data_IF_001303662048
#
_entry.id   IF_001303662048
#
_cell.length_a   1.000
_cell.length_b   1.000
_cell.length_c   1.000
_cell.angle_alpha   90.00
_cell.angle_beta   90.00
_cell.angle_gamma   90.00
#
_symmetry.space_group_name_H-M   'P 1'
#
loop_
_entity.id
_entity.type
_entity.pdbx_description
1 polymer ?
#
# COMPACT_ATOMS: atom_id res chain seq x y z
N UNK A 1 -22.18 7.40 16.24
CA UNK A 1 -22.11 6.26 15.27
C UNK A 1 -20.63 5.83 15.72
N UNK A 2 -20.43 4.42 15.89
CA UNK A 2 -19.60 4.08 16.34
C UNK A 2 -18.79 3.08 15.33
N UNK A 3 -17.44 2.60 15.36
CA UNK A 3 -16.84 2.02 14.48
C UNK A 3 -15.70 1.23 15.15
N UNK A 4 -15.77 -0.43 14.46
CA UNK A 4 -14.75 -1.15 14.88
C UNK A 4 -14.02 -1.12 13.86
N UNK A 5 -12.55 -1.02 14.13
CA UNK A 5 -11.35 -1.33 13.02
C UNK A 5 -10.39 -2.30 13.71
N UNK A 6 -10.30 -3.48 13.01
CA UNK A 6 -9.72 -4.78 13.65
C UNK A 6 -8.28 -4.60 12.55
N UNK A 7 -7.34 -4.71 13.33
CA UNK A 7 -5.98 -5.19 12.11
C UNK A 7 -4.62 -5.70 13.15
N UNK A 8 -3.95 -6.42 12.49
CA UNK A 8 -2.40 -6.73 13.03
C UNK A 8 -1.65 -6.04 13.28
N UNK A 9 -1.65 -5.14 12.90
CA UNK A 9 -0.80 -3.78 13.41
C UNK A 9 -0.78 -2.54 12.49
N UNK A 10 -0.30 -1.30 12.65
CA UNK A 10 -1.21 -0.05 12.27
C UNK A 10 -1.87 0.32 10.92
N UNK A 11 -0.90 -0.38 9.78
CA UNK A 11 -1.20 -0.77 8.78
C UNK A 11 -1.49 1.15 8.28
N UNK A 12 -2.07 1.16 7.06
CA UNK A 12 -3.10 2.11 7.36
C UNK A 12 -4.46 2.55 7.74
N UNK A 13 -4.96 1.57 7.99
CA UNK A 13 -6.08 1.65 9.08
C UNK A 13 -6.05 2.30 10.70
N UNK A 14 -4.85 2.76 10.83
CA UNK A 14 -4.59 3.42 11.71
C UNK A 14 -5.01 5.39 11.44
N UNK A 15 -4.69 5.46 9.91
CA UNK A 15 -5.20 6.80 9.79
C UNK A 15 -6.44 6.96 9.68
N UNK A 16 -7.37 5.34 9.05
CA UNK A 16 -8.43 5.85 9.03
C UNK A 16 -9.46 5.94 10.39
N UNK A 17 -9.07 4.98 11.27
CA UNK A 17 -8.97 5.28 12.83
C UNK A 17 -8.87 6.76 13.36
N UNK A 18 -7.98 7.54 13.14
CA UNK A 18 -7.81 8.80 13.40
C UNK A 18 -9.02 9.51 12.64
N UNK A 19 -8.78 9.67 11.46
CA UNK A 19 -9.93 9.92 10.90
C UNK A 19 -11.27 10.10 11.57
N UNK A 20 -11.78 9.22 11.23
CA UNK A 20 -12.82 9.18 12.08
C UNK A 20 -13.69 9.64 13.66
N UNK A 21 -12.45 9.53 14.29
CA UNK A 21 -12.39 9.72 15.61
C UNK A 21 -12.66 11.47 15.91
N UNK A 22 -11.58 11.88 14.74
CA UNK A 22 -11.81 13.49 14.56
C UNK A 22 -12.74 13.89 13.55
N UNK A 23 -13.74 13.28 13.50
CA UNK A 23 -15.65 13.28 12.77
C UNK A 23 -16.56 13.12 14.06
N UNK A 24 -16.52 13.25 14.98
CA UNK A 24 -17.28 12.44 16.54
C UNK A 24 -17.59 11.21 16.28
N UNK A 25 -16.76 10.20 15.70
CA UNK A 25 -17.41 8.87 15.94
C UNK A 25 -16.83 8.40 16.95
N UNK A 26 -17.34 7.74 17.62
CA UNK A 26 -16.98 6.45 18.96
C UNK A 26 -15.73 5.78 18.10
N UNK A 27 -14.55 5.37 18.09
CA UNK A 27 -14.03 4.01 17.68
C UNK A 27 -13.59 3.19 18.18
N UNK A 28 -13.18 1.98 18.44
CA UNK A 28 -12.79 0.74 18.70
C UNK A 28 -11.17 0.34 17.91
N UNK A 29 -10.32 0.25 18.33
CA UNK A 29 -9.12 0.41 17.30
C UNK A 29 -8.55 -1.36 17.96
N UNK A 30 -8.58 -2.15 17.45
CA UNK A 30 -8.19 -3.63 17.68
C UNK A 30 -6.96 -3.70 17.28
N UNK A 31 -5.45 -3.30 17.65
CA UNK A 31 -4.86 -4.32 17.18
C UNK A 31 -3.75 -4.98 18.06
N UNK A 32 -2.52 -5.68 17.55
CA UNK A 32 -1.60 -6.51 18.42
C UNK A 32 -0.90 -5.71 18.88
N UNK A 33 -0.41 -4.49 18.70
CA UNK A 33 0.62 -3.52 19.29
C UNK A 33 0.40 -3.18 20.73
N UNK A 34 1.46 -2.45 21.26
CA UNK A 34 1.30 -2.13 22.71
C UNK A 34 0.50 -0.67 22.18
N UNK A 35 0.05 -0.18 23.59
CA UNK A 35 -0.74 1.17 23.68
C UNK A 35 0.05 2.10 23.47
N UNK A 36 1.44 2.24 23.87
CA UNK A 36 2.64 3.03 23.39
C UNK A 36 3.37 3.28 21.74
N UNK A 37 2.82 2.03 21.46
CA UNK A 37 3.28 2.13 19.95
C UNK A 37 1.86 2.61 19.11
N UNK A 38 0.37 2.56 19.43
CA UNK A 38 -0.82 3.21 18.85
C UNK A 38 -0.44 4.17 19.31
N UNK A 39 -0.52 4.84 20.48
CA UNK A 39 -0.41 6.39 20.78
C UNK A 39 0.78 7.60 19.99
N UNK A 40 1.65 6.83 19.69
CA UNK A 40 2.62 7.37 18.85
C UNK A 40 2.30 7.63 17.27
N UNK A 41 1.35 6.70 17.07
CA UNK A 41 0.04 7.14 15.81
C UNK A 41 -1.06 8.16 15.64
N UNK A 42 -1.25 8.50 16.93
CA UNK A 42 -2.19 9.86 16.90
C UNK A 42 -3.56 9.27 17.48
N UNK A 43 -3.69 7.48 18.06
CA UNK A 43 -4.60 7.39 18.66
C UNK A 43 -4.56 7.20 20.31
N UNK A 44 -5.87 7.60 20.57
CA UNK A 44 -6.36 7.65 22.33
C UNK A 44 -6.03 6.66 22.83
N UNK A 45 -5.82 6.72 23.91
CA UNK A 45 -5.83 5.12 24.84
C UNK A 45 -7.35 4.62 24.89
N UNK A 46 -8.49 4.82 24.78
CA UNK A 46 -9.40 4.86 24.86
C UNK A 46 -10.44 4.55 23.81
N UNK A 47 -9.59 5.00 23.00
CA UNK A 47 -9.64 4.34 20.96
C UNK A 47 -8.91 2.69 21.34
N UNK A 48 -7.83 2.28 21.77
CA UNK A 48 -7.23 1.67 21.47
C UNK A 48 -7.58 -0.18 22.86
N UNK A 49 -7.87 -0.95 22.02
CA UNK A 49 -8.13 -2.17 22.53
C UNK A 49 -6.85 -3.25 21.84
N UNK A 50 -5.50 -3.48 22.87
CA UNK A 50 -4.48 -4.03 22.77
C UNK A 50 -4.43 -5.73 22.79
N UNK A 51 -4.22 -6.53 22.09
CA UNK A 51 -3.91 -7.49 22.27
C UNK A 51 -2.68 -7.84 22.27
N UNK A 52 -1.44 -7.41 22.81
CA UNK A 52 -0.25 -7.48 22.93
C UNK A 52 0.20 -8.46 23.68
N UNK A 53 -0.26 -8.12 25.18
CA UNK A 53 -0.39 -8.79 26.00
C UNK A 53 -0.48 -10.78 25.81
N UNK A 54 -2.05 -10.76 25.12
CA UNK A 54 -1.93 -12.50 24.12
C UNK A 54 -1.31 -12.88 23.14
N UNK A 55 0.01 -12.08 22.79
CA UNK A 55 1.28 -12.62 22.41
C UNK A 55 2.02 -12.85 23.01
N UNK A 56 2.47 -12.26 24.03
CA UNK A 56 3.66 -11.71 25.10
C UNK A 56 4.46 -13.34 24.74
N UNK A 57 4.13 -14.39 25.05
CA UNK A 57 4.68 -15.74 24.88
C UNK A 57 4.93 -16.04 23.47
N UNK A 58 4.94 -15.37 22.69
CA UNK A 58 5.25 -15.39 20.96
C UNK A 58 5.25 -14.28 20.33
N UNK A 59 5.81 -13.05 21.50
CA UNK A 59 5.50 -11.58 20.62
C UNK A 59 7.21 -11.81 19.79
N UNK A 60 7.96 -12.57 19.95
CA UNK A 60 9.18 -12.35 19.13
C UNK A 60 9.40 -13.13 18.00
N UNK A 61 8.45 -14.41 18.11
CA UNK A 61 8.06 -15.13 16.68
C UNK A 61 7.12 -14.21 15.81
N UNK A 62 6.19 -13.72 16.44
CA UNK A 62 5.16 -12.80 16.03
C UNK A 62 6.15 -11.78 14.89
N UNK A 63 7.02 -11.13 15.70
CA UNK A 63 7.21 -9.66 15.19
C UNK A 63 8.17 -9.94 14.05
N UNK A 64 8.85 -11.08 13.86
CA UNK A 64 10.10 -11.80 13.34
C UNK A 64 9.30 -11.84 11.11
N UNK A 65 10.12 -10.44 10.31
CA UNK A 65 9.86 -10.80 9.48
C UNK A 65 10.86 -11.69 8.62
N UNK A 66 10.43 -12.20 7.20
CA UNK A 66 10.89 -13.46 7.18
C UNK A 66 11.24 -14.50 7.92
N UNK A 67 12.32 -15.91 7.93
CA UNK A 67 12.48 -16.98 8.44
C UNK A 67 11.87 -18.31 8.13
N UNK A 68 11.86 -19.42 8.29
CA UNK A 68 11.81 -20.41 7.30
C UNK A 68 10.30 -20.55 7.55
N UNK A 69 9.44 -21.71 6.62
CA UNK A 69 8.32 -21.85 6.25
C UNK A 69 7.23 -21.93 7.69
N UNK A 70 7.93 -22.60 8.55
CA UNK A 70 7.65 -23.12 9.80
C UNK A 70 7.02 -21.86 10.35
N UNK A 71 7.98 -21.24 11.20
CA UNK A 71 7.63 -19.66 11.40
C UNK A 71 6.71 -19.07 10.54
N UNK A 72 6.34 -18.98 9.90
CA UNK A 72 4.96 -18.51 8.64
C UNK A 72 4.21 -19.16 9.23
N UNK A 73 4.12 -20.15 9.29
CA UNK A 73 2.39 -21.20 9.33
C UNK A 73 2.06 -20.69 11.48
N UNK A 74 3.27 -21.16 12.28
CA UNK A 74 3.03 -20.18 13.18
C UNK A 74 2.20 -19.05 13.30
N UNK A 75 3.27 -18.38 12.95
CA UNK A 75 2.29 -16.54 12.79
C UNK A 75 0.96 -16.44 12.56
N UNK A 76 0.90 -17.21 11.33
CA UNK A 76 -0.62 -17.56 10.72
C UNK A 76 -1.86 -18.22 11.86
N UNK A 77 -1.38 -18.73 12.39
CA UNK A 77 -1.93 -19.87 13.54
C UNK A 77 -2.18 -18.77 14.56
N UNK A 78 -1.37 -17.95 14.97
CA UNK A 78 -1.43 -16.67 15.83
C UNK A 78 -2.50 -15.58 15.75
N UNK A 79 -1.90 -15.15 14.45
CA UNK A 79 -3.34 -14.63 13.58
C UNK A 79 -4.98 -14.62 13.78
N UNK A 80 -4.87 -16.34 13.32
CA UNK A 80 -6.21 -16.34 13.99
C UNK A 80 -6.62 -16.51 15.11
N UNK A 81 -5.64 -16.77 16.17
CA UNK A 81 -6.09 -17.04 17.51
C UNK A 81 -6.54 -15.46 17.65
N UNK A 82 -5.62 -14.39 18.14
CA UNK A 82 -6.51 -12.93 18.11
C UNK A 82 -7.67 -12.72 17.22
N UNK A 83 -7.35 -12.93 16.35
CA UNK A 83 -9.17 -12.96 15.48
C UNK A 83 -10.34 -13.53 16.01
N UNK A 84 -10.24 -14.59 16.86
CA UNK A 84 -11.15 -15.30 17.70
C UNK A 84 -11.23 -14.39 18.87
N UNK A 85 -9.90 -14.06 19.45
CA UNK A 85 -10.18 -12.93 20.87
C UNK A 85 -10.80 -11.65 19.99
N UNK A 86 -10.89 -10.94 19.49
CA UNK A 86 -11.24 -9.74 18.76
C UNK A 86 -12.51 -10.31 18.92
N UNK A 87 -13.03 -11.04 18.51
CA UNK A 87 -14.31 -11.58 17.75
C UNK A 87 -15.19 -11.70 19.32
N UNK A 88 -14.55 -12.26 20.42
CA UNK A 88 -15.14 -12.39 21.45
C UNK A 88 -15.42 -11.08 22.20
N UNK A 89 -14.81 -9.75 22.21
CA UNK A 89 -14.11 -8.60 22.29
C UNK A 89 -15.11 -7.56 21.81
N UNK A 90 -15.31 -8.17 20.73
CA UNK A 90 -16.22 -6.57 20.05
C UNK A 90 -18.20 -6.98 20.58
N UNK A 91 -18.43 -5.25 20.75
CA UNK A 91 -19.80 -5.63 20.91
C UNK A 91 -20.60 -4.94 19.31
N UNK A 92 -21.73 -3.96 19.57
CA UNK A 92 -22.93 -3.58 18.23
C UNK A 92 -21.78 -2.77 17.61
N UNK A 93 -21.69 -2.24 16.68
CA UNK A 93 -21.11 -0.94 16.17
C UNK A 93 -22.36 -0.91 14.69
N UNK A 94 -22.01 0.81 14.11
CA UNK A 94 -22.78 0.81 12.75
C UNK A 94 -21.85 0.29 11.81
N UNK A 95 -20.66 0.31 12.27
CA UNK A 95 -19.09 -0.53 11.24
C UNK A 95 -18.32 -1.08 11.38
N UNK A 96 -18.03 -1.96 10.89
CA UNK A 96 -17.20 -3.09 11.34
C UNK A 96 -15.83 -2.80 10.05
N UNK A 97 -14.37 -2.56 10.22
CA UNK A 97 -13.23 -2.42 9.69
C UNK A 97 -12.22 -3.75 9.61
N UNK A 98 -11.83 -4.70 8.74
CA UNK A 98 -10.93 -5.57 9.07
C UNK A 98 -9.69 -5.78 7.94
N UNK A 99 -8.69 -5.93 8.18
CA UNK A 99 -7.97 -6.32 7.59
C UNK A 99 -7.94 -7.90 7.02
N UNK A 100 -8.19 -7.78 5.40
CA UNK A 100 -8.15 -9.06 4.93
C UNK A 100 -7.12 -10.17 5.63
N UNK A 101 -7.63 -11.44 5.79
CA UNK A 101 -6.86 -12.65 6.03
C UNK A 101 -6.93 -12.57 7.25
N UNK A 102 -6.54 -11.31 8.05
CA UNK A 102 -6.73 -11.17 9.75
C UNK A 102 -7.58 -11.41 10.31
N UNK A 103 -8.98 -10.89 9.72
CA UNK A 103 -10.27 -10.36 10.06
C UNK A 103 -11.16 -11.62 9.41
N UNK A 104 -11.38 -12.42 10.04
CA UNK A 104 -12.34 -13.75 9.35
C UNK A 104 -13.32 -13.95 10.50
N UNK A 105 -12.92 -14.34 11.92
CA UNK A 105 -13.89 -14.51 13.00
C UNK A 105 -14.70 -13.74 13.49
N UNK A 106 -13.68 -12.07 13.79
CA UNK A 106 -14.12 -10.94 13.53
C UNK A 106 -14.87 -10.41 13.16
N UNK A 107 -14.88 -10.47 11.37
CA UNK A 107 -16.03 -9.98 10.78
C UNK A 107 -17.39 -10.57 10.54
N UNK A 108 -17.07 -12.14 10.82
CA UNK A 108 -18.34 -13.02 11.09
C UNK A 108 -19.03 -12.25 11.50
N UNK A 109 -18.52 -12.43 13.39
CA UNK A 109 -18.74 -12.08 14.52
C UNK A 109 -19.65 -10.75 14.21
N UNK A 110 -19.04 -9.85 13.43
CA UNK A 110 -19.51 -8.41 13.55
C UNK A 110 -20.86 -8.13 12.55
N UNK A 111 -20.53 -8.87 11.67
CA UNK A 111 -22.11 -9.55 10.78
C UNK A 111 -23.53 -10.16 11.43
N UNK A 112 -22.91 -10.64 12.43
CA UNK A 112 -24.05 -11.52 13.80
C UNK A 112 -24.76 -10.24 14.33
N UNK A 113 -23.86 -9.53 14.84
CA UNK A 113 -24.08 -8.16 15.80
C UNK A 113 -24.99 -7.45 14.41
N UNK A 114 -25.19 -7.09 13.25
CA UNK A 114 -25.47 -6.26 12.08
C UNK A 114 -25.13 -5.16 11.88
N UNK A 115 -23.55 -4.88 12.17
CA UNK A 115 -22.64 -4.21 11.82
C UNK A 115 -23.03 -3.75 10.42
N UNK A 116 -22.26 -3.03 9.62
CA UNK A 116 -21.99 -3.21 7.79
C UNK A 116 -20.19 -3.45 8.32
N UNK A 117 -20.14 -4.20 7.42
CA UNK A 117 -18.67 -5.14 7.37
C UNK A 117 -17.69 -4.87 6.35
N UNK A 118 -16.79 -4.17 6.46
CA UNK A 118 -15.83 -4.31 5.75
C UNK A 118 -14.93 -4.46 5.37
N UNK A 119 -13.98 -5.07 4.55
CA UNK A 119 -12.60 -5.95 4.43
C UNK A 119 -12.38 -5.17 3.47
N UNK A 120 -10.79 -4.54 4.58
CA UNK A 120 -9.44 -3.85 3.36
C UNK A 120 -8.21 -4.74 3.01
N UNK A 121 -8.53 -4.81 1.60
CA UNK A 121 -7.03 -5.85 0.60
C UNK A 121 -6.02 -4.66 0.59
N UNK A 122 -5.34 -5.26 0.93
CA UNK A 122 -3.67 -4.06 0.41
C UNK A 122 -3.21 -4.45 -0.80
N UNK A 123 -3.57 -5.86 -1.36
CA UNK A 123 -2.73 -6.01 -2.76
C UNK A 123 -3.76 -6.01 -3.61
N UNK A 124 -3.36 -6.75 -5.02
CA UNK A 124 -4.46 -7.42 -5.76
C UNK A 124 -5.33 -8.61 -5.17
N UNK A 125 -6.38 -9.46 -5.86
CA UNK A 125 -7.08 -10.07 -5.30
C UNK A 125 -5.67 -11.70 -5.07
N UNK A 126 -6.12 -12.46 -4.17
CA UNK A 126 -4.97 -13.07 -3.46
C UNK A 126 -4.73 -14.38 -4.37
N UNK A 127 -5.73 -14.99 -5.54
CA UNK A 127 -5.22 -15.78 -6.52
C UNK A 127 -4.50 -15.19 -7.89
N UNK A 128 -4.88 -13.67 -8.06
CA UNK A 128 -4.04 -13.15 -8.91
C UNK A 128 -2.83 -13.21 -8.32
N UNK A 129 -2.54 -13.07 -6.68
CA UNK A 129 -1.16 -12.52 -6.72
C UNK A 129 -0.25 -13.75 -6.29
N UNK A 130 -0.91 -15.07 -5.96
CA UNK A 130 0.00 -15.91 -5.96
C UNK A 130 -0.35 -16.66 -7.36
N UNK A 131 -0.90 -16.39 -8.22
CA UNK A 131 -0.27 -16.20 -9.91
C UNK A 131 0.68 -15.53 -10.62
N UNK A 132 1.07 -14.75 -9.90
CA UNK A 132 1.74 -13.57 -10.35
C UNK A 132 3.35 -13.95 -9.62
N UNK A 133 3.25 -14.49 -8.26
CA UNK A 133 4.63 -14.62 -7.16
C UNK A 133 5.06 -16.17 -8.50
N UNK A 134 3.78 -16.94 -8.94
CA UNK A 134 4.37 -18.20 -9.25
C UNK A 134 5.23 -18.00 -10.12
N UNK A 135 4.41 -17.35 -11.63
CA UNK A 135 4.82 -16.91 -12.81
C UNK A 135 6.28 -16.24 -12.59
N UNK A 136 6.52 -15.16 -11.81
CA UNK A 136 7.60 -14.59 -11.23
C UNK A 136 9.22 -15.55 -10.53
N UNK A 137 8.32 -16.63 -10.17
CA UNK A 137 9.40 -17.66 -9.91
C UNK A 137 9.82 -17.05 -8.29
N UNK A 138 8.83 -16.31 -7.51
CA UNK A 138 8.86 -16.06 -6.15
C UNK A 138 8.18 -17.07 -5.26
N UNK A 139 8.20 -16.41 -4.00
CA UNK A 139 7.43 -17.08 -2.49
C UNK A 139 6.22 -17.12 -3.19
N UNK A 140 5.39 -18.60 -3.31
CA UNK A 140 4.03 -18.39 -3.47
C UNK A 140 2.98 -17.95 -1.72
N UNK A 141 2.10 -17.59 -1.86
CA UNK A 141 1.04 -17.82 -0.22
C UNK A 141 1.04 -18.79 -0.23
N UNK A 142 0.96 -19.24 1.58
CA UNK A 142 0.70 -20.54 2.25
C UNK A 142 -0.98 -20.97 1.89
N UNK A 143 -1.60 -22.06 1.47
CA UNK A 143 -2.32 -22.37 1.42
C UNK A 143 -3.30 -22.01 2.76
N UNK A 144 -3.20 -22.19 3.97
CA UNK A 144 -4.17 -21.45 5.03
C UNK A 144 -4.25 -19.70 4.88
N UNK A 145 -2.67 -18.93 4.10
CA UNK A 145 -3.23 -17.41 4.05
C UNK A 145 -4.08 -17.25 3.30
N UNK A 146 -4.27 -18.14 1.66
CA UNK A 146 -4.78 -17.69 1.05
C UNK A 146 -6.43 -18.24 1.23
N UNK A 147 -6.34 -19.03 1.78
CA UNK A 147 -8.38 -19.57 2.72
C UNK A 147 -8.19 -18.54 3.78
N UNK A 148 -7.67 -18.11 4.60
CA UNK A 148 -8.28 -17.19 5.47
C UNK A 148 -8.36 -15.90 4.81
N UNK A 149 -7.86 -15.30 3.67
CA UNK A 149 -8.19 -13.93 2.68
C UNK A 149 -9.20 -14.70 2.14
N UNK A 150 -9.57 -15.51 1.10
CA UNK A 150 -10.78 -16.01 0.54
C UNK A 150 -12.13 -15.99 1.81
N UNK A 151 -11.68 -16.36 3.04
CA UNK A 151 -12.71 -16.12 4.26
C UNK A 151 -13.03 -15.59 4.10
N UNK A 152 -12.21 -14.02 4.34
CA UNK A 152 -12.34 -12.82 5.11
C UNK A 152 -13.04 -12.28 3.27
N UNK A 153 -13.05 -12.49 2.43
CA UNK A 153 -13.70 -11.89 1.27
C UNK A 153 -15.52 -12.39 1.52
N UNK A 154 -15.55 -13.45 1.93
CA UNK A 154 -16.81 -14.04 1.67
C UNK A 154 -17.67 -13.25 3.29
N UNK A 155 -17.41 -13.07 4.23
CA UNK A 155 -17.77 -12.31 5.60
C UNK A 155 -18.24 -10.64 4.52
N UNK A 156 -17.45 -10.12 3.85
CA UNK A 156 -17.37 -8.29 3.54
C UNK A 156 -19.12 -8.08 3.37
N UNK A 157 -19.55 -7.16 3.45
CA UNK A 157 -20.92 -6.73 2.60
C UNK A 157 -20.38 -5.57 1.81
N UNK A 158 -19.18 -5.33 1.86
CA UNK A 158 -18.01 -4.35 0.84
C UNK A 158 -16.47 -4.66 1.06
N UNK A 159 -16.18 -4.96 -0.07
CA UNK A 159 -14.15 -5.17 -0.28
C UNK A 159 -13.91 -3.69 -0.77
N UNK A 160 -12.96 -2.81 0.66
CA UNK A 160 -12.17 -2.11 0.20
C UNK A 160 -10.92 -2.40 -0.45
N UNK A 161 -10.80 -1.89 -1.85
CA UNK A 161 -9.27 -2.00 -2.38
C UNK A 161 -8.56 -0.79 -2.77
N UNK A 162 -7.10 -0.72 -2.76
CA UNK A 162 -6.52 0.50 -2.90
C UNK A 162 -6.39 1.16 -4.57
N UNK A 163 -6.91 0.33 -5.84
CA UNK A 163 -6.85 0.67 -6.54
C UNK A 163 -7.60 0.03 -7.81
N UNK A 164 -7.58 0.79 -8.82
CA UNK A 164 -8.62 0.18 -9.95
C UNK A 164 -7.88 -1.12 -10.70
N UNK A 165 -6.78 -1.28 -10.40
CA UNK A 165 -5.67 -2.68 -11.01
C UNK A 165 -6.59 -3.42 -9.67
N UNK A 166 -6.22 -2.84 -8.61
CA UNK A 166 -6.94 -4.19 -7.22
C UNK A 166 -8.68 -4.46 -7.62
N UNK A 167 -9.20 -3.37 -7.91
CA UNK A 167 -10.49 -3.88 -8.12
C UNK A 167 -10.85 -5.14 -9.49
N UNK A 168 -10.23 -4.39 -10.30
CA UNK A 168 -10.13 -5.46 -11.63
C UNK A 168 -9.73 -6.92 -11.11
N UNK A 169 -8.80 -7.25 -10.79
CA UNK A 169 -8.35 -8.84 -10.11
C UNK A 169 -9.84 -8.88 -8.95
N UNK A 170 -10.43 -8.33 -8.82
CA UNK A 170 -11.10 -8.72 -7.51
C UNK A 170 -12.73 -9.31 -9.07
N UNK A 171 -12.86 -8.05 -9.86
CA UNK A 171 -13.80 -8.46 -10.66
C UNK A 171 -13.51 -10.05 -11.70
N UNK A 172 -12.24 -10.32 -11.80
CA UNK A 172 -11.87 -11.28 -13.13
C UNK A 172 -11.92 -13.25 -12.01
N UNK A 173 -12.08 -12.51 -10.79
CA UNK A 173 -12.58 -13.75 -9.98
C UNK A 173 -13.78 -13.88 -9.15
N UNK A 174 -14.27 -13.24 -10.12
CA UNK A 174 -16.14 -13.46 -9.45
C UNK A 174 -16.47 -12.52 -8.93
N UNK A 175 -16.16 -11.63 -8.06
CA UNK A 175 -16.25 -10.69 -7.44
C UNK A 175 -16.93 -9.75 -7.92
N UNK A 176 -18.37 -9.22 -7.49
CA UNK A 176 -19.65 -8.11 -8.06
C UNK A 176 -18.95 -6.71 -7.68
N UNK A 177 -18.73 -6.32 -8.71
CA UNK A 177 -18.13 -4.57 -8.85
C UNK A 177 -19.02 -3.48 -8.05
N UNK A 178 -20.43 -4.16 -7.13
CA UNK A 178 -21.19 -3.20 -6.70
C UNK A 178 -20.72 -3.07 -5.21
N UNK A 179 -19.90 -4.63 -4.59
CA UNK A 179 -19.17 -4.93 -3.65
C UNK A 179 -17.72 -4.20 -3.44
N UNK A 180 -17.32 -3.85 -4.38
CA UNK A 180 -15.65 -3.36 -4.35
C UNK A 180 -16.02 -1.43 -4.26
N UNK A 181 -15.40 -0.93 -3.16
CA UNK A 181 -14.63 -0.09 -3.01
C UNK A 181 -13.33 0.47 -3.45
N UNK A 182 -12.87 1.61 -3.88
CA UNK A 182 -11.86 2.02 -4.59
C UNK A 182 -11.37 3.20 -3.28
N UNK A 183 -10.52 2.62 -2.80
CA UNK A 183 -10.15 3.58 -1.63
C UNK A 183 -8.50 4.16 -1.61
N UNK A 184 -7.61 4.84 -2.91
CA UNK A 184 -6.44 5.20 -2.84
C UNK A 184 -6.22 5.89 -1.22
N UNK A 185 -4.76 5.11 -0.94
CA UNK A 185 -4.39 5.58 0.33
C UNK A 185 -3.72 7.00 0.22
N UNK A 186 -3.72 7.74 1.36
CA UNK A 186 -3.15 8.75 1.76
C UNK A 186 -1.28 9.09 2.21
N UNK A 187 -0.37 9.65 1.67
CA UNK A 187 0.68 10.17 2.06
C UNK A 187 0.85 11.07 3.40
N UNK A 188 2.12 10.75 4.16
CA UNK A 188 2.09 11.28 4.97
C UNK A 188 3.22 12.68 4.47
N UNK A 189 2.46 13.85 4.20
CA UNK A 189 2.72 15.17 3.55
C UNK A 189 3.65 15.80 4.60
N UNK A 190 3.88 15.62 5.87
CA UNK A 190 5.05 16.49 6.52
C UNK A 190 6.16 15.64 6.87
N UNK A 191 6.53 14.07 6.27
CA UNK A 191 7.63 13.71 6.25
C UNK A 191 8.22 13.47 4.64
N UNK A 192 7.06 13.39 3.74
CA UNK A 192 7.49 13.77 2.17
C UNK A 192 7.18 15.13 1.79
N UNK A 193 7.99 15.44 1.27
CA UNK A 193 7.57 17.47 1.46
C UNK A 193 9.06 17.66 0.02
N UNK A 194 8.39 17.89 -1.22
CA UNK A 194 9.26 18.47 -2.06
C UNK A 194 10.58 19.49 -1.55
N UNK A 195 11.59 19.29 -1.70
CA UNK A 195 12.70 20.21 -1.41
C UNK A 195 12.88 21.48 -2.01
N UNK A 196 13.56 22.53 -1.03
CA UNK A 196 12.89 23.98 -1.63
C UNK A 196 13.73 23.99 -3.50
N UNK A 197 14.41 23.41 -3.60
CA UNK A 197 15.47 23.43 -5.04
C UNK A 197 15.74 22.08 -5.49
N UNK A 198 15.30 21.92 -6.75
CA UNK A 198 15.39 20.56 -7.49
C UNK A 198 17.08 20.38 -7.52
N UNK A 199 17.57 19.13 -7.81
CA UNK A 199 19.25 18.66 -7.64
C UNK A 199 19.28 18.81 -9.32
N UNK A 200 20.57 19.01 -9.33
CA UNK A 200 21.12 19.39 -10.50
C UNK A 200 21.50 18.07 -11.24
N UNK A 201 21.44 18.13 -12.72
CA UNK A 201 21.75 17.50 -13.73
C UNK A 201 22.53 16.53 -13.21
N UNK A 202 22.67 15.66 -13.93
CA UNK A 202 21.90 14.84 -14.78
C UNK A 202 20.14 14.11 -14.36
N UNK A 203 19.59 13.73 -15.17
CA UNK A 203 18.75 13.22 -14.83
C UNK A 203 18.63 11.89 -13.85
N UNK A 204 17.97 11.98 -12.65
CA UNK A 204 18.45 10.82 -11.35
C UNK A 204 17.06 9.98 -11.17
N UNK A 205 17.28 8.83 -11.55
CA UNK A 205 15.79 8.16 -11.35
C UNK A 205 15.89 6.98 -10.04
N UNK A 206 14.70 6.84 -9.35
CA UNK A 206 15.17 6.37 -8.12
C UNK A 206 14.09 5.02 -8.25
N UNK A 207 14.38 3.83 -8.27
CA UNK A 207 13.50 2.60 -8.17
C UNK A 207 13.61 2.26 -6.82
N UNK A 208 12.44 1.95 -5.92
CA UNK A 208 12.28 1.84 -4.72
C UNK A 208 11.53 0.56 -4.24
N UNK A 209 12.16 -0.29 -3.35
CA UNK A 209 10.96 -1.22 -2.73
C UNK A 209 12.19 -2.57 -3.30
N UNK A 210 11.43 -3.72 -3.11
CA UNK A 210 12.60 -5.05 -2.78
C UNK A 210 12.93 -5.37 -4.19
N UNK A 211 13.79 -5.43 -4.53
CA UNK A 211 14.92 -6.09 -5.88
C UNK A 211 14.46 -7.27 -6.18
N UNK A 212 12.85 -7.56 -6.88
CA UNK A 212 12.73 -9.03 -7.34
C UNK A 212 11.81 -8.52 -8.57
N UNK A 213 11.95 -9.47 -9.62
CA UNK A 213 11.05 -9.85 -10.62
C UNK A 213 9.49 -9.35 -10.74
N UNK A 214 9.14 -9.50 -9.61
CA UNK A 214 7.56 -9.34 -8.97
C UNK A 214 7.39 -7.84 -9.28
N UNK A 215 8.40 -6.94 -8.91
CA UNK A 215 8.64 -5.38 -9.25
C UNK A 215 9.04 -4.99 -10.27
N UNK A 216 8.86 -5.80 -11.15
CA UNK A 216 9.83 -5.29 -12.31
C UNK A 216 11.39 -4.97 -12.49
N UNK A 217 12.00 -5.33 -11.44
CA UNK A 217 13.45 -4.98 -11.28
C UNK A 217 14.17 -5.30 -12.43
N UNK A 218 13.87 -6.78 -13.24
CA UNK A 218 14.47 -7.42 -14.90
C UNK A 218 14.75 -6.26 -15.60
N UNK A 219 13.86 -4.86 -15.82
CA UNK A 219 13.37 -4.46 -16.89
C UNK A 219 14.26 -2.86 -16.03
N UNK A 220 14.72 -2.58 -15.31
CA UNK A 220 15.89 -1.34 -15.35
C UNK A 220 17.50 -1.74 -15.71
N UNK A 221 18.10 -2.53 -15.43
CA UNK A 221 19.35 -2.70 -15.63
C UNK A 221 19.38 -2.50 -17.44
N UNK A 222 18.33 -2.78 -18.36
CA UNK A 222 18.47 -2.47 -20.07
C UNK A 222 17.74 -0.94 -19.98
N UNK A 223 17.22 -0.15 -18.93
CA UNK A 223 17.04 1.08 -19.21
C UNK A 223 18.54 1.69 -19.40
N UNK A 224 19.76 1.72 -18.52
CA UNK A 224 21.15 1.79 -18.29
C UNK A 224 21.43 2.32 -20.04
N UNK A 225 21.41 1.31 -20.99
CA UNK A 225 21.67 1.47 -22.26
C UNK A 225 21.04 1.71 -23.33
N UNK A 226 19.80 1.93 -22.69
CA UNK A 226 18.94 2.38 -23.71
C UNK A 226 18.42 3.77 -23.72
N UNK A 227 18.85 4.43 -22.43
CA UNK A 227 18.38 6.06 -21.83
C UNK A 227 19.91 6.42 -21.51
N UNK A 228 20.44 7.32 -22.65
CA UNK A 228 21.91 7.56 -22.51
C UNK A 228 21.76 9.08 -20.85
N UNK A 229 22.22 9.39 -20.51
CA UNK A 229 22.70 10.40 -19.25
C UNK A 229 21.85 9.90 -18.19
N UNK A 230 20.80 8.82 -17.99
CA UNK A 230 20.33 8.72 -16.37
C UNK A 230 21.60 8.00 -15.65
N UNK A 231 21.00 8.37 -14.21
CA UNK A 231 21.08 7.73 -13.53
C UNK A 231 20.60 6.97 -12.50
N UNK A 232 20.94 5.50 -11.92
CA UNK A 232 19.46 5.13 -11.37
C UNK A 232 19.98 4.39 -10.07
N UNK A 233 19.25 5.11 -8.77
CA UNK A 233 19.69 4.13 -7.53
C UNK A 233 18.32 3.51 -7.10
N UNK A 234 19.01 2.31 -6.78
CA UNK A 234 17.79 1.76 -5.55
C UNK A 234 18.00 1.58 -4.30
N UNK A 235 16.45 1.86 -3.40
CA UNK A 235 16.55 2.22 -2.42
C UNK A 235 15.88 1.49 -1.77
N UNK A 236 16.35 0.17 -1.18
CA UNK A 236 15.02 -1.03 -0.67
C UNK A 236 15.71 -2.42 -0.33
N UNK A 237 15.45 -3.99 -0.22
CA UNK A 237 16.23 -4.73 0.15
C UNK A 237 16.24 -5.40 -1.29
N UNK A 238 17.65 -6.44 -1.29
CA UNK A 238 17.44 -7.31 -2.28
C UNK A 238 16.59 -8.61 -2.59
N UNK A 239 15.76 -8.70 -3.40
CA UNK A 239 15.23 -10.10 -3.05
C UNK A 239 15.70 -10.98 -4.14
N UNK A 240 14.64 -11.61 -4.79
CA UNK A 240 14.69 -12.77 -5.81
C UNK A 240 15.99 -12.23 -7.25
N UNK A 241 16.51 -11.45 -7.26
CA UNK A 241 17.26 -10.65 -8.36
C UNK A 241 18.45 -9.90 -8.36
N UNK A 242 19.74 -10.30 -9.15
CA UNK A 242 20.87 -9.68 -8.87
C UNK A 242 20.92 -8.14 -8.92
N UNK A 243 21.80 -7.84 -8.23
CA UNK A 243 21.75 -6.40 -8.81
C UNK A 243 23.07 -6.01 -9.63
N UNK A 244 22.03 -5.07 -10.54
CA UNK A 244 23.38 -4.66 -11.67
C UNK A 244 24.52 -4.21 -11.62
N UNK A 245 25.55 -4.89 -12.27
CA UNK A 245 27.08 -3.86 -11.83
C UNK A 245 27.15 -2.79 -13.05
N UNK A 246 26.66 -1.91 -13.02
CA UNK A 246 26.84 -1.09 -13.74
C UNK A 246 27.40 0.50 -13.02
N UNK A 247 28.49 1.39 -13.74
CA UNK A 247 29.03 2.54 -13.13
C UNK A 247 27.66 3.61 -12.52
N UNK A 248 26.92 3.63 -13.96
CA UNK A 248 25.69 4.93 -13.24
C UNK A 248 24.30 3.82 -12.49
N UNK A 249 24.71 2.96 -12.04
CA UNK A 249 24.03 2.34 -11.09
C UNK A 249 24.27 2.11 -9.32
N UNK A 250 23.62 2.57 -9.05
CA UNK A 250 23.54 2.25 -6.98
C UNK A 250 22.76 1.74 -6.32
N UNK A 251 23.03 0.78 -5.26
CA UNK A 251 22.27 0.48 -4.49
C UNK A 251 22.49 1.07 -2.94
N UNK A 252 21.45 1.58 -2.39
CA UNK A 252 21.69 2.30 -1.02
C UNK A 252 20.86 1.53 0.03
N UNK A 253 20.05 0.05 0.08
CA UNK A 253 19.87 -0.56 0.86
C UNK A 253 18.38 -0.16 1.55
N UNK A 254 18.31 -0.74 2.31
CA UNK A 254 16.85 -0.50 2.81
C UNK A 254 17.03 1.20 3.95
N UNK A 255 15.83 1.28 3.89
CA UNK A 255 15.94 2.94 3.86
C UNK A 255 14.70 2.89 4.61
N UNK A 256 14.69 4.01 5.78
CA UNK A 256 13.86 4.30 7.29
C UNK A 256 12.77 5.03 6.78
N UNK A 257 11.73 5.56 6.74
CA UNK A 257 10.96 6.64 6.47
C UNK A 257 11.48 7.70 5.80
N UNK A 258 12.43 8.27 7.12
CA UNK A 258 13.05 9.64 6.94
C UNK A 258 14.17 9.35 5.77
N UNK A 259 14.69 8.43 5.28
CA UNK A 259 16.00 8.13 4.76
C UNK A 259 15.07 7.50 3.45
N UNK A 260 14.16 7.47 3.19
CA UNK A 260 13.52 7.17 1.62
C UNK A 260 13.31 8.77 1.42
N UNK A 261 12.44 9.72 2.21
CA UNK A 261 12.31 11.47 1.91
C UNK A 261 13.24 11.94 1.32
N UNK A 262 14.88 11.61 2.07
CA UNK A 262 16.21 11.88 1.76
C UNK A 262 16.47 11.53 0.19
N UNK A 263 16.31 10.14 0.17
CA UNK A 263 16.51 9.77 -1.20
C UNK A 263 15.47 10.31 -2.30
N UNK A 264 14.14 10.47 -1.84
CA UNK A 264 13.32 10.86 -2.94
C UNK A 264 13.74 12.52 -3.38
N UNK A 265 14.39 13.41 -2.42
CA UNK A 265 14.47 14.49 -2.24
C UNK A 265 16.04 14.84 -3.29
N UNK A 266 16.87 13.50 -3.38
CA UNK A 266 18.22 14.02 -4.37
C UNK A 266 18.07 13.18 -5.61
N UNK A 267 16.86 13.04 -6.08
CA UNK A 267 15.85 12.30 -7.06
C UNK A 267 14.85 13.05 -8.21
N UNK A 268 14.71 12.92 -9.33
CA UNK A 268 13.72 13.89 -10.24
C UNK A 268 12.76 12.70 -10.66
N UNK A 269 13.07 11.62 -10.81
CA UNK A 269 12.21 10.66 -11.48
C UNK A 269 11.97 9.15 -10.40
N UNK A 270 10.36 8.61 -10.00
CA UNK A 270 10.24 7.51 -9.80
C UNK A 270 9.96 6.52 -10.77
N UNK A 271 10.89 5.39 -11.21
CA UNK A 271 10.11 4.08 -12.06
C UNK A 271 9.81 3.20 -10.86
N UNK A 272 8.68 2.37 -11.26
CA UNK A 272 7.61 1.44 -10.50
C UNK A 272 6.98 0.62 -12.07
N UNK A 273 8.04 -0.12 -12.26
CA UNK A 273 7.62 -0.90 -13.06
C UNK A 273 6.88 -2.46 -12.38
N UNK A 274 6.27 -2.51 -11.74
CA UNK A 274 5.45 -3.40 -10.64
C UNK A 274 4.88 -4.12 -11.68
N UNK A 275 4.91 -5.60 -11.86
CA UNK A 275 3.86 -6.51 -12.19
C UNK A 275 2.38 -6.66 -11.41
N UNK A 276 2.59 -6.65 -10.34
CA UNK A 276 1.67 -6.55 -9.04
C UNK A 276 1.81 -5.77 -7.83
N UNK A 277 1.22 -5.04 -7.77
CA UNK A 277 0.82 -4.11 -6.35
C UNK A 277 -0.16 -3.19 -6.45
N UNK A 278 -1.01 -3.78 -4.93
CA UNK A 278 -2.19 -3.27 -4.95
C UNK A 278 -2.10 -1.50 -5.04
N UNK A 279 -1.11 -0.76 -4.50
CA UNK A 279 -1.12 0.43 -4.47
C UNK A 279 -0.11 1.21 -4.94
N UNK A 280 1.20 0.50 -4.38
CA UNK A 280 2.76 1.35 -4.86
C UNK A 280 2.74 2.39 -3.65
N UNK A 281 2.40 2.75 -2.45
CA UNK A 281 2.85 3.74 -1.88
C UNK A 281 3.57 4.72 -2.42
N UNK A 282 5.04 4.19 -2.61
CA UNK A 282 6.30 4.62 -2.67
C UNK A 282 5.59 5.95 -4.22
N UNK A 283 5.02 5.38 -4.89
CA UNK A 283 4.73 6.35 -5.72
C UNK A 283 4.24 7.70 -5.55
N UNK A 284 2.59 7.92 -4.29
CA UNK A 284 2.67 8.56 -3.91
C UNK A 284 3.19 9.83 -3.25
N UNK A 285 4.47 8.68 -2.59
CA UNK A 285 5.72 9.44 -1.66
C UNK A 285 6.27 10.07 -2.46
N UNK A 286 6.82 9.61 -3.65
CA UNK A 286 7.68 10.29 -4.80
C UNK A 286 7.16 11.32 -5.03
N UNK A 287 5.46 11.53 -5.40
CA UNK A 287 5.09 12.33 -6.06
C UNK A 287 4.53 13.52 -5.10
N UNK A 288 4.66 13.27 -3.82
CA UNK A 288 4.68 14.40 -2.73
C UNK A 288 5.97 15.53 -2.49
N UNK A 289 7.13 13.67 -2.66
CA UNK A 289 8.36 15.03 -3.00
C UNK A 289 8.54 15.73 -4.36
N UNK A 290 7.59 15.89 -5.09
CA UNK A 290 7.50 16.62 -6.64
C UNK A 290 8.57 15.41 -7.69
N UNK A 291 8.51 14.26 -7.35
CA UNK A 291 9.28 13.51 -8.21
C UNK A 291 8.09 13.26 -9.38
N UNK A 292 8.41 13.05 -10.53
CA UNK A 292 7.30 12.25 -11.52
C UNK A 292 7.69 10.66 -11.22
N UNK A 293 6.20 10.27 -11.77
CA UNK A 293 6.57 8.51 -12.00
C UNK A 293 5.99 7.82 -13.42
N UNK A 294 6.97 6.96 -13.93
CA UNK A 294 6.56 6.28 -14.52
C UNK A 294 6.49 5.00 -14.11
N UNK A 295 4.87 4.28 -14.18
CA UNK A 295 4.75 3.26 -13.58
C UNK A 295 3.67 2.27 -14.38
N UNK A 296 3.93 1.25 -14.21
CA UNK A 296 2.91 0.20 -14.96
C UNK A 296 1.39 -0.16 -14.22
N UNK A 297 0.77 -0.20 -15.21
CA UNK A 297 -0.55 -0.14 -15.17
C UNK A 297 -1.09 -1.26 -14.15
N UNK A 298 -0.20 -2.34 -13.71
CA UNK A 298 -0.79 -3.33 -12.46
C UNK A 298 -0.07 -2.83 -11.13
N UNK A 299 -0.95 -1.37 -10.92
CA UNK A 299 0.03 -0.70 -9.58
C UNK A 299 -1.47 0.27 -9.64
N UNK A 300 -1.21 1.19 -8.59
CA UNK A 300 -1.93 2.11 -7.95
C UNK A 300 -2.09 3.67 -9.01
N UNK A 301 -0.52 3.21 -10.17
CA UNK A 301 -0.37 4.40 -10.85
C UNK A 301 -1.37 4.79 -11.75
N UNK A 302 -2.53 4.21 -12.50
CA UNK A 302 -3.79 4.65 -13.07
C UNK A 302 -4.82 5.62 -12.49
N UNK A 303 -4.62 5.24 -10.59
CA UNK A 303 -5.29 6.01 -9.51
C UNK A 303 -4.59 7.30 -9.52
N UNK A 304 -3.08 7.05 -9.19
CA UNK A 304 -2.46 8.56 -9.18
C UNK A 304 -2.42 9.28 -10.48
N UNK A 305 -2.56 8.72 -11.81
CA UNK A 305 -2.24 9.64 -12.91
C UNK A 305 -4.22 10.51 -12.82
N UNK A 306 -5.17 10.04 -12.28
CA UNK A 306 -6.09 10.34 -12.42
C UNK A 306 -6.25 12.03 -11.07
N UNK A 307 -5.61 11.31 -10.14
CA UNK A 307 -5.50 12.29 -8.63
C UNK A 307 -4.71 13.32 -9.24
N UNK A 308 -3.33 13.43 -9.81
CA UNK A 308 -2.74 14.52 -10.30
C UNK A 308 -2.74 14.86 -11.19
N UNK A 309 -2.88 14.01 -12.27
CA UNK A 309 -3.02 14.30 -14.12
C UNK A 309 -1.42 14.11 -14.73
N UNK A 310 -1.54 14.09 -16.24
CA UNK A 310 -0.74 14.01 -16.89
C UNK A 310 -0.03 15.32 -17.28
N UNK A 311 1.31 15.61 -17.13
CA UNK A 311 2.15 14.73 -17.33
C UNK A 311 2.81 14.13 -16.44
N UNK A 312 2.70 14.54 -15.18
CA UNK A 312 3.36 13.91 -13.72
C UNK A 312 3.27 12.18 -13.28
N UNK A 313 2.41 11.61 -14.07
CA UNK A 313 2.39 10.37 -13.59
C UNK A 313 1.89 9.49 -15.44
N UNK A 314 3.49 8.90 -15.52
CA UNK A 314 3.10 8.06 -17.26
C UNK A 314 3.01 6.63 -17.02
N UNK A 315 2.13 6.41 -17.66
CA UNK A 315 1.39 4.44 -17.54
C UNK A 315 1.86 3.69 -19.00
N UNK A 316 2.42 2.45 -18.30
CA UNK A 316 2.95 1.20 -18.92
C UNK A 316 2.63 0.28 -19.10
N UNK A 317 2.52 -0.84 -20.07
CA UNK A 317 1.79 -1.59 -19.81
C UNK A 317 2.67 -2.68 -19.16
N UNK A 318 1.96 -3.66 -18.38
CA UNK A 318 3.44 -4.77 -17.52
C UNK A 318 3.60 -5.35 -17.77
N UNK A 319 5.32 -5.25 -17.95
CA UNK A 319 6.07 -6.50 -18.18
C UNK A 319 6.77 -5.47 -19.68
N UNK A 320 6.22 -4.69 -19.94
CA UNK A 320 7.04 -4.27 -21.63
C UNK A 320 8.03 -3.50 -21.56
N UNK A 321 9.53 -3.92 -21.66
CA UNK A 321 10.80 -3.30 -21.45
C UNK A 321 10.76 -1.99 -22.48
N UNK A 322 10.58 -2.18 -23.46
CA UNK A 322 10.78 -1.14 -24.88
C UNK A 322 9.53 -0.09 -24.36
N UNK A 323 8.52 -0.32 -23.93
CA UNK A 323 7.60 0.88 -23.27
C UNK A 323 7.54 1.52 -22.13
N UNK A 324 8.47 1.01 -21.51
CA UNK A 324 9.24 1.41 -20.23
C UNK A 324 10.13 2.24 -20.78
N UNK A 325 11.35 1.78 -21.40
CA UNK A 325 12.25 2.99 -21.83
C UNK A 325 12.17 4.29 -22.67
N UNK A 326 10.93 3.77 -23.39
CA UNK A 326 10.38 4.62 -24.57
C UNK A 326 10.02 5.99 -23.11
N UNK A 327 9.15 5.33 -21.96
CA UNK A 327 9.16 6.42 -21.47
C UNK A 327 9.32 7.29 -20.48
N UNK A 328 10.47 6.50 -19.99
CA UNK A 328 11.68 7.12 -19.22
C UNK A 328 12.61 7.89 -20.26
N UNK A 329 12.90 7.81 -21.54
CA UNK A 329 13.39 8.79 -22.83
C UNK A 329 12.71 10.03 -23.05
N UNK A 330 11.28 9.94 -22.48
CA UNK A 330 10.92 11.11 -23.24
C UNK A 330 10.68 12.04 -21.78
N UNK A 331 10.63 11.36 -20.43
CA UNK A 331 11.07 12.24 -19.29
C UNK A 331 12.04 12.53 -19.09
N UNK A 332 13.11 12.12 -19.93
CA UNK A 332 14.57 12.40 -19.85
C UNK A 332 14.59 13.64 -20.52
N UNK A 333 14.36 13.71 -21.79
CA UNK A 333 14.09 14.53 -22.76
C UNK A 333 13.27 15.56 -22.50
N UNK A 334 11.73 15.38 -21.63
CA UNK A 334 11.60 16.67 -20.88
C UNK A 334 12.28 17.51 -19.75
N UNK A 335 13.07 16.29 -19.01
CA UNK A 335 13.92 16.97 -18.04
C UNK A 335 14.97 17.95 -18.06
N UNK A 336 15.82 18.06 -20.07
CA UNK A 336 16.68 18.19 -20.49
C UNK A 336 16.21 19.55 -21.22
N UNK A 337 14.99 19.82 -21.47
CA UNK A 337 14.26 20.63 -22.01
C UNK A 337 14.33 21.94 -20.94
N UNK A 338 13.84 21.53 -19.89
CA UNK A 338 13.27 22.40 -18.44
C UNK A 338 13.37 22.04 -17.79
N UNK A 339 14.51 21.65 -16.99
CA UNK A 339 14.86 20.98 -15.21
C UNK A 339 14.03 21.52 -14.38
N UNK A 340 13.60 23.07 -14.61
CA UNK A 340 13.53 23.64 -13.64
C UNK A 340 11.69 23.70 -12.89
N UNK A 341 11.24 23.38 -14.23
CA UNK A 341 9.85 22.77 -14.37
C UNK A 341 9.44 21.82 -14.37
N UNK A 342 10.52 21.10 -14.00
CA UNK A 342 9.86 19.31 -14.14
C UNK A 342 9.25 19.00 -12.72
N UNK A 343 9.51 19.47 -12.11
CA UNK A 343 9.13 18.69 -10.49
C UNK A 343 7.28 18.68 -10.64
N UNK A 344 7.12 17.51 -9.68
CA UNK A 344 5.48 17.98 -9.30
C UNK A 344 4.98 19.42 -8.77
N UNK A 345 3.95 20.15 -9.21
CA UNK A 345 3.71 21.74 -8.41
C UNK A 345 2.92 20.81 -6.78
N UNK A 346 3.01 21.29 -5.94
CA UNK A 346 2.81 20.95 -4.75
C UNK A 346 0.92 21.21 -4.57
N UNK A 347 0.26 22.20 -5.39
CA UNK A 347 -0.81 21.93 -5.89
C UNK A 347 -1.89 20.84 -6.45
N UNK A 348 -0.87 19.95 -6.36
CA UNK A 348 -1.04 18.63 -7.68
C UNK A 348 -1.42 17.34 -6.65
N UNK A 349 -0.72 17.25 -5.25
CA UNK A 349 -0.48 16.71 -4.59
C UNK A 349 -1.14 16.55 -3.13
N UNK A 350 -2.11 17.87 -3.13
CA UNK A 350 -3.11 17.96 -2.13
C UNK A 350 -3.95 16.99 -1.90
N UNK A 351 -4.70 16.54 -2.78
CA UNK A 351 -5.80 15.21 -2.57
C UNK A 351 -5.15 13.66 -2.45
N UNK A 352 -3.85 13.44 -2.03
CA UNK A 352 -3.13 12.60 -1.59
C UNK A 352 -2.65 12.67 -0.23
N UNK A 353 -2.75 13.38 0.51
CA UNK A 353 -2.76 13.40 2.23
C UNK A 353 -3.67 12.13 2.57
N UNK A 354 -3.09 11.88 4.04
CA UNK A 354 -4.03 11.01 4.82
C UNK A 354 -5.47 12.00 5.26
N UNK A 355 -5.13 13.11 5.42
CA UNK A 355 -6.96 13.90 5.93
C UNK A 355 -7.13 13.96 4.51
N UNK A 356 -7.50 14.03 3.05
CA UNK A 356 -7.71 13.68 1.70
C UNK A 356 -8.64 12.31 1.96
N UNK A 357 -7.61 11.07 2.28
CA UNK A 357 -7.96 9.73 2.52
C UNK A 357 -9.35 9.76 3.50
N UNK A 358 -9.09 10.21 4.81
CA UNK A 358 -10.03 10.23 5.81
C UNK A 358 -11.14 10.56 5.63
N UNK A 359 -11.07 11.43 4.88
CA UNK A 359 -12.53 12.70 4.41
C UNK A 359 -13.43 11.43 3.25
N UNK A 360 -12.41 11.05 2.43
CA UNK A 360 -12.98 9.76 1.10
C UNK A 360 -13.65 9.08 1.89
N UNK A 361 -13.05 8.20 2.94
CA UNK A 361 -13.34 7.53 3.90
C UNK A 361 -14.75 7.51 4.19
N UNK A 362 -14.30 8.46 5.34
CA UNK A 362 -16.00 9.15 5.73
C UNK A 362 -17.47 9.19 4.89
N UNK A 363 -17.17 10.31 3.78
CA UNK A 363 -17.83 9.97 2.87
C UNK A 363 -18.56 8.63 2.29
N UNK A 364 -17.66 8.09 2.08
CA UNK A 364 -17.90 6.43 1.38
C UNK A 364 -18.53 6.17 2.85
N UNK A 365 -18.48 6.15 4.01
CA UNK A 365 -19.29 5.06 4.81
C UNK A 365 -20.68 5.66 5.09
N UNK A 366 -20.76 7.18 5.13
CA UNK A 366 -21.70 7.85 5.02
C UNK A 366 -22.75 7.17 4.22
N UNK A 367 -22.49 7.42 2.93
CA UNK A 367 -22.79 7.05 1.16
C UNK A 367 -23.91 5.53 1.97
N UNK A 368 -22.76 4.37 2.20
CA UNK A 368 -23.00 2.83 2.16
C UNK A 368 -24.26 2.67 3.39
N UNK A 369 -23.91 3.49 4.52
CA UNK A 369 -24.71 3.30 6.01
C UNK A 369 -26.05 3.59 5.28
N UNK A 370 -26.33 5.02 4.73
CA UNK A 370 -27.37 5.42 4.09
C UNK A 370 -28.23 4.60 2.78
N UNK A 371 -27.44 3.79 2.65
CA UNK A 371 -28.04 2.82 1.51
C UNK A 371 -28.51 1.70 1.62
N UNK A 372 -28.11 1.17 3.55
CA UNK A 372 -28.41 0.20 4.02
C UNK A 372 -29.72 0.44 5.12
N UNK A 373 -30.48 1.78 5.28
CA UNK A 373 -31.28 2.15 5.94
C UNK A 373 -32.06 2.57 4.91
N UNK A 374 -31.98 2.86 3.73
CA UNK A 374 -33.18 2.27 2.70
C UNK A 374 -33.92 1.20 2.10
#
# INVERSE_FOLDING_TARGET
MKAIVATSTAFHLRHLAVALGRTGWEVEFHSYLPRSKTRSYGLRDDQVVSHFRALLPWSALALVRGGPRWLRRVRERLFALIDRRIARAIGPAEVFVGLSAVAVASAARARELGCLVLIERGSSHILTQQATALASGGEEPSALYVERELASYAEADRIVVLSRFAARTFAEHGEAPDRLEIMPLGVDTTCFVAPPSQPEPPLRVLVAGVWSRRKGCDLIEPLLDQVPGITITHAGLTGDLPLPRHPRFRSIGYQTHAGMAAAMAEHHLLVFPSRDDGFGMVMAEALACGLRVVASETSGGPDLAAMVGAPWVSLVPSGDGPALAAAVREQAETFDRDPTGFAVPAEKISGLSWQAYGARYVAMLARLLKDRGQ
#
